data_IF_238555021076
#
_entry.id   IF_238555021076
#
_cell.length_a   1.000
_cell.length_b   1.000
_cell.length_c   1.000
_cell.angle_alpha   90.00
_cell.angle_beta   90.00
_cell.angle_gamma   90.00
#
_symmetry.space_group_name_H-M   'P 1'
#
loop_
_entity.id
_entity.type
_entity.pdbx_description
1 polymer ?
#
# COMPACT_ATOMS: atom_id res chain seq x y z
N UNK A 1 2.89 11.14 -13.45
CA UNK A 1 2.04 9.99 -13.98
C UNK A 1 1.70 9.77 -14.58
N UNK A 2 1.68 10.99 -15.95
CA UNK A 2 1.20 10.56 -17.65
C UNK A 2 1.94 9.64 -18.22
N UNK A 3 3.64 9.34 -17.71
CA UNK A 3 4.49 9.03 -18.48
C UNK A 3 4.05 7.12 -18.78
N UNK A 4 3.83 7.06 -17.13
CA UNK A 4 3.79 5.66 -16.81
C UNK A 4 2.14 5.18 -17.34
N UNK A 5 1.47 5.91 -17.15
CA UNK A 5 0.07 5.50 -18.05
C UNK A 5 0.22 5.61 -19.03
N UNK A 6 1.13 6.62 -20.38
CA UNK A 6 1.46 6.24 -21.89
C UNK A 6 2.66 4.98 -21.93
N UNK A 7 3.49 4.59 -20.94
CA UNK A 7 3.91 3.30 -21.22
C UNK A 7 3.40 2.19 -20.99
N UNK A 8 2.34 1.98 -20.51
CA UNK A 8 1.48 0.98 -20.37
C UNK A 8 -0.27 0.98 -21.43
N UNK A 9 -0.16 1.92 -22.01
CA UNK A 9 -0.78 2.42 -23.30
C UNK A 9 -1.82 1.70 -24.04
N UNK A 10 -2.47 1.42 -24.51
CA UNK A 10 -3.47 0.96 -25.80
C UNK A 10 -2.49 0.25 -26.68
N UNK A 11 -2.63 -0.86 -26.77
CA UNK A 11 -1.73 -1.30 -27.81
C UNK A 11 -1.76 -3.04 -27.26
N UNK A 12 -0.59 -3.58 -28.84
CA UNK A 12 -0.29 -4.87 -29.00
C UNK A 12 0.41 -4.83 -28.17
N UNK A 13 1.18 -5.90 -27.09
CA UNK A 13 2.04 -6.20 -26.27
C UNK A 13 2.77 -7.94 -26.58
N UNK A 14 3.74 -7.88 -26.83
CA UNK A 14 4.36 -9.03 -27.09
C UNK A 14 4.76 -9.21 -25.69
N UNK A 15 4.44 -10.27 -24.83
CA UNK A 15 4.89 -11.00 -23.40
C UNK A 15 5.47 -12.33 -23.26
N UNK A 16 6.18 -12.87 -24.45
CA UNK A 16 7.17 -13.27 -24.90
C UNK A 16 6.53 -15.15 -24.56
N UNK A 17 6.98 -15.90 -24.92
CA UNK A 17 6.49 -17.20 -25.20
C UNK A 17 5.21 -17.81 -25.91
N UNK A 18 5.11 -17.08 -27.43
CA UNK A 18 3.93 -16.73 -28.51
C UNK A 18 3.15 -15.99 -28.09
N UNK A 19 2.99 -15.73 -26.85
CA UNK A 19 1.89 -14.94 -25.91
C UNK A 19 1.73 -13.23 -26.35
N UNK A 20 0.86 -12.80 -27.24
CA UNK A 20 -0.23 -11.51 -26.79
C UNK A 20 -0.71 -10.95 -26.16
N UNK A 21 -0.97 -9.90 -25.40
CA UNK A 21 -1.85 -8.74 -24.85
C UNK A 21 -2.12 -7.65 -25.02
N UNK A 22 -3.01 -7.43 -25.77
CA UNK A 22 -3.88 -6.61 -26.32
C UNK A 22 -4.42 -5.42 -24.85
N UNK A 23 -4.22 -4.29 -24.79
CA UNK A 23 -4.36 -3.62 -23.96
C UNK A 23 -5.62 -2.57 -24.41
N UNK A 24 -6.88 -2.22 -24.14
CA UNK A 24 -7.70 -1.83 -24.31
C UNK A 24 -7.44 -0.30 -23.62
N UNK A 25 -7.73 -0.59 -22.36
CA UNK A 25 -7.34 1.00 -21.30
C UNK A 25 -6.54 1.11 -20.31
N UNK A 26 -5.68 1.44 -19.69
CA UNK A 26 -5.35 1.73 -18.48
C UNK A 26 -5.96 2.94 -18.04
N UNK A 27 -5.53 2.61 -16.25
CA UNK A 27 -6.19 3.99 -15.51
C UNK A 27 -5.42 3.91 -14.21
N UNK A 28 -5.08 4.86 -13.54
CA UNK A 28 -4.06 5.19 -12.82
C UNK A 28 -5.06 5.31 -11.32
N UNK A 29 -4.79 4.75 -10.04
CA UNK A 29 -5.83 5.07 -9.05
C UNK A 29 -4.45 5.01 -7.82
N UNK A 30 -4.89 5.88 -6.69
CA UNK A 30 -4.27 5.26 -5.89
C UNK A 30 -3.72 3.98 -4.90
N UNK A 31 -2.67 3.47 -5.11
CA UNK A 31 -2.34 2.00 -3.72
C UNK A 31 -3.26 1.79 -3.28
N UNK A 32 -3.81 2.79 -2.21
CA UNK A 32 -4.92 1.83 -1.03
C UNK A 32 -6.63 1.84 -1.55
N UNK A 33 -6.68 1.99 -3.17
CA UNK A 33 -7.67 1.99 -4.03
C UNK A 33 -7.74 1.00 -4.93
N UNK A 34 -6.32 0.45 -5.16
CA UNK A 34 -6.22 -0.74 -6.02
C UNK A 34 -6.21 -2.22 -5.16
N UNK A 35 -5.53 -1.70 -3.46
CA UNK A 35 -6.18 -2.95 -2.48
C UNK A 35 -7.35 -3.22 -1.74
N UNK A 36 -8.38 -2.11 -1.74
CA UNK A 36 -9.80 -2.12 -2.41
C UNK A 36 -10.55 -3.23 -3.31
N UNK A 37 -9.86 -2.69 -4.59
CA UNK A 37 -10.59 -3.43 -5.63
C UNK A 37 -10.31 -4.95 -5.50
N UNK A 38 -9.22 -5.40 -5.20
CA UNK A 38 -8.31 -6.39 -4.88
C UNK A 38 -9.24 -7.04 -3.78
N UNK A 39 -9.58 -6.68 -2.91
CA UNK A 39 -10.35 -7.30 -1.93
C UNK A 39 -11.29 -7.63 -1.91
N UNK A 40 -11.95 -6.86 -2.91
CA UNK A 40 -13.74 -7.21 -3.22
C UNK A 40 -13.65 -8.10 -4.00
N UNK A 41 -12.57 -8.36 -4.90
CA UNK A 41 -12.51 -9.51 -5.67
C UNK A 41 -12.22 -10.77 -5.23
N UNK A 42 -11.15 -11.07 -4.45
CA UNK A 42 -10.80 -11.67 -3.73
C UNK A 42 -12.00 -12.50 -2.73
N UNK A 43 -12.52 -11.61 -2.15
CA UNK A 43 -13.68 -12.37 -1.37
C UNK A 43 -15.39 -11.74 -1.90
N UNK A 44 -15.30 -11.69 -3.71
CA UNK A 44 -16.32 -11.47 -4.28
C UNK A 44 -17.22 -10.84 -3.65
N UNK A 45 -16.90 -9.58 -2.81
CA UNK A 45 -17.42 -8.47 -2.13
C UNK A 45 -17.79 -7.01 -3.11
N UNK A 46 -17.73 -7.21 -4.49
CA UNK A 46 -17.07 -5.63 -5.37
C UNK A 46 -19.23 -5.40 -5.38
N UNK A 47 -19.96 -6.00 -5.32
CA UNK A 47 -20.97 -5.42 -5.01
C UNK A 47 -21.64 -5.00 -4.02
N UNK A 48 -21.48 -5.24 -2.70
CA UNK A 48 -21.41 -4.62 -1.47
C UNK A 48 -20.29 -3.33 -1.95
N UNK A 49 -18.98 -3.51 -1.48
CA UNK A 49 -18.37 -1.97 -1.97
C UNK A 49 -18.72 -0.95 -2.86
N UNK A 50 -19.07 -1.53 -3.60
CA UNK A 50 -20.64 -0.66 -4.91
C UNK A 50 -21.03 0.55 -4.27
N UNK A 51 -21.80 0.45 -3.02
CA UNK A 51 -22.96 0.62 -2.72
C UNK A 51 -22.39 0.93 -0.90
N UNK A 52 -21.26 1.01 -0.36
CA UNK A 52 -21.06 1.64 0.76
C UNK A 52 -19.76 2.42 0.95
N UNK A 53 -19.73 2.50 1.84
CA UNK A 53 -18.47 3.46 2.33
C UNK A 53 -17.26 3.07 2.72
N UNK A 54 -16.12 2.80 2.38
CA UNK A 54 -14.79 1.88 3.04
C UNK A 54 -14.11 3.09 3.25
N UNK A 55 -13.18 2.55 4.81
CA UNK A 55 -11.98 2.78 4.67
C UNK A 55 -10.91 2.55 4.64
N UNK A 56 -9.80 2.70 4.03
CA UNK A 56 -8.47 2.02 3.71
C UNK A 56 -7.67 2.65 4.46
N UNK A 57 -6.92 1.87 5.05
CA UNK A 57 -5.51 2.65 5.86
C UNK A 57 -4.49 1.49 5.27
N UNK A 58 -3.21 2.26 4.53
CA UNK A 58 -2.14 2.03 4.49
C UNK A 58 -1.09 2.34 5.41
N UNK A 59 -0.59 1.66 5.93
CA UNK A 59 0.80 2.13 7.26
C UNK A 59 1.88 1.73 6.33
N UNK A 60 2.22 2.32 5.21
CA UNK A 60 3.62 2.14 4.22
C UNK A 60 5.38 2.34 5.34
N UNK A 61 5.81 2.12 4.57
CA UNK A 61 7.33 2.47 5.54
C UNK A 61 7.33 4.46 5.69
N UNK A 62 6.94 4.80 5.13
CA UNK A 62 7.66 6.29 5.06
C UNK A 62 6.47 7.33 5.13
N UNK A 63 5.04 6.46 4.76
CA UNK A 63 3.89 7.43 4.65
C UNK A 63 3.00 6.70 5.52
N UNK A 64 2.01 7.70 6.02
CA UNK A 64 0.56 6.66 6.52
C UNK A 64 -0.70 7.64 5.32
N UNK A 65 -1.04 6.38 5.04
CA UNK A 65 -2.43 7.05 4.11
C UNK A 65 -3.68 6.44 4.76
N UNK A 66 -4.89 7.43 4.50
CA UNK A 66 -5.79 6.75 4.71
C UNK A 66 -6.60 7.33 3.70
N UNK A 67 -7.98 6.56 3.04
CA UNK A 67 -8.51 7.03 1.99
C UNK A 67 -10.17 6.47 2.49
N UNK A 68 -10.86 7.46 2.28
CA UNK A 68 -12.18 7.35 2.10
C UNK A 68 -12.72 7.43 0.76
N UNK A 69 -13.77 5.98 0.96
CA UNK A 69 -14.19 5.83 -1.13
C UNK A 69 -15.88 5.96 -0.79
N UNK A 70 -16.69 6.34 -1.80
CA UNK A 70 -18.13 6.23 -1.91
C UNK A 70 -18.38 5.54 -2.93
N UNK A 71 -18.80 3.66 -2.64
CA UNK A 71 -18.44 2.74 -3.65
C UNK A 71 -17.30 2.78 -4.12
N UNK A 72 -16.25 2.67 -5.22
CA UNK A 72 -15.42 2.99 -6.02
C UNK A 72 -14.55 4.42 -5.93
N UNK A 73 -15.48 5.51 -5.56
CA UNK A 73 -14.91 6.71 -5.84
C UNK A 73 -14.37 7.11 -4.75
N UNK A 74 -13.13 8.09 -4.65
CA UNK A 74 -12.54 8.42 -4.11
C UNK A 74 -13.04 10.10 -3.19
N UNK A 75 -13.23 10.02 -1.52
CA UNK A 75 -13.56 11.37 -1.48
C UNK A 75 -12.40 11.71 -0.67
N UNK A 76 -12.09 12.62 -1.56
CA UNK A 76 -11.13 13.59 -1.12
C UNK A 76 -10.45 14.57 -0.16
N UNK A 77 -11.55 15.04 0.66
CA UNK A 77 -12.07 15.72 1.34
C UNK A 77 -11.61 14.84 2.68
N UNK A 78 -11.73 13.59 2.92
CA UNK A 78 -11.76 12.83 3.98
C UNK A 78 -10.46 11.96 3.82
N UNK A 79 -9.95 11.87 2.99
CA UNK A 79 -8.53 11.42 2.32
C UNK A 79 -7.59 11.78 2.45
N UNK A 80 -6.24 11.41 3.06
CA UNK A 80 -5.45 12.26 3.73
C UNK A 80 -4.02 11.14 3.56
N UNK A 81 -2.77 11.78 3.42
CA UNK A 81 -1.33 11.40 3.59
C UNK A 81 -0.67 12.12 4.65
N UNK A 82 0.29 11.41 5.46
CA UNK A 82 1.23 12.11 6.29
C UNK A 82 2.51 11.12 5.60
N UNK A 83 3.43 12.08 6.15
CA UNK A 83 4.84 11.91 5.96
C UNK A 83 5.58 11.03 7.41
N UNK A 84 4.64 10.37 8.05
CA UNK A 84 4.77 9.44 8.96
C UNK A 84 4.62 7.81 8.49
N UNK A 85 5.58 6.77 9.04
CA UNK A 85 4.91 5.61 8.51
C UNK A 85 5.64 4.64 9.78
N UNK A 86 5.80 3.55 8.92
CA UNK A 86 6.85 2.13 10.23
C UNK A 86 7.92 2.53 10.36
N UNK A 87 8.74 3.13 9.39
CA UNK A 87 10.05 3.57 9.56
C UNK A 87 9.99 4.30 11.03
N UNK A 88 9.85 5.41 11.23
CA UNK A 88 9.27 6.49 12.78
C UNK A 88 9.18 5.84 13.59
N UNK A 89 8.35 4.18 13.40
CA UNK A 89 7.96 3.57 14.58
C UNK A 89 9.15 2.37 14.78
N UNK A 90 10.49 2.20 14.13
CA UNK A 90 10.84 1.65 14.09
C UNK A 90 12.13 2.19 14.50
N UNK A 91 12.04 3.49 14.54
CA UNK A 91 13.55 4.13 15.34
C UNK A 91 13.00 4.75 16.41
N UNK A 92 12.01 4.80 16.79
CA UNK A 92 11.19 5.02 18.25
C UNK A 92 11.62 3.78 19.14
N UNK A 93 11.74 3.15 18.64
CA UNK A 93 11.65 1.92 19.46
C UNK A 93 13.19 1.37 19.60
N UNK A 94 14.12 1.54 18.41
CA UNK A 94 15.40 1.61 18.70
C UNK A 94 15.79 2.43 19.76
N UNK A 95 15.33 3.62 19.69
CA UNK A 95 15.63 4.61 20.74
C UNK A 95 15.78 4.54 22.39
N UNK A 96 14.51 3.96 22.37
CA UNK A 96 14.14 3.53 23.89
C UNK A 96 14.74 2.18 23.89
N UNK A 97 15.12 1.16 23.24
CA UNK A 97 16.47 0.21 23.79
C UNK A 97 17.38 0.73 23.78
N UNK A 98 18.05 1.58 22.74
CA UNK A 98 19.26 2.39 23.15
C UNK A 98 19.43 3.30 24.48
N UNK A 99 18.45 3.94 25.29
CA UNK A 99 18.17 4.63 26.42
C UNK A 99 18.24 3.62 27.47
N UNK A 100 17.45 2.20 27.81
CA UNK A 100 17.05 1.19 28.30
C UNK A 100 18.49 0.32 28.40
N UNK A 101 19.25 0.29 27.58
CA UNK A 101 20.77 -0.94 27.22
C UNK A 101 22.01 -0.09 27.65
N UNK A 102 21.66 1.74 27.30
CA UNK A 102 23.11 2.63 27.52
C UNK A 102 24.14 2.14 25.85
N UNK A 103 23.80 1.52 25.16
CA UNK A 103 24.28 1.31 23.70
C UNK A 103 23.40 1.76 22.88
N UNK A 104 23.92 2.05 21.46
CA UNK A 104 23.39 2.55 20.22
C UNK A 104 22.78 1.36 19.91
N UNK A 105 21.72 0.96 19.26
CA UNK A 105 20.60 0.31 19.24
C UNK A 105 19.91 0.35 17.43
N UNK A 106 20.54 0.41 16.38
CA UNK A 106 19.84 0.18 14.81
C UNK A 106 19.77 -0.93 14.74
N UNK A 107 19.18 -2.09 15.26
CA UNK A 107 19.08 -2.97 14.16
C UNK A 107 17.37 -2.91 14.26
N UNK A 108 16.97 -2.14 13.21
CA UNK A 108 15.43 -2.04 12.66
C UNK A 108 14.49 -3.26 12.19
N UNK A 109 15.80 -4.53 11.39
CA UNK A 109 15.56 -5.44 10.91
C UNK A 109 14.75 -6.43 11.75
N UNK A 110 15.51 -6.67 13.18
CA UNK A 110 15.37 -7.14 14.38
C UNK A 110 14.10 -6.82 15.07
N UNK A 111 13.62 -5.47 14.96
CA UNK A 111 12.40 -4.70 15.39
C UNK A 111 11.30 -5.20 15.05
N UNK A 112 11.67 -5.30 13.12
CA UNK A 112 10.27 -5.61 12.05
C UNK A 112 10.03 -7.05 12.35
N UNK A 113 11.17 -7.88 12.97
CA UNK A 113 11.20 -9.27 12.58
C UNK A 113 10.21 -10.00 14.36
N UNK A 114 10.63 -8.94 15.31
CA UNK A 114 10.05 -9.59 16.50
C UNK A 114 8.32 -8.64 16.45
N UNK A 115 8.49 -7.63 15.99
CA UNK A 115 6.87 -7.13 15.66
C UNK A 115 6.14 -8.03 14.99
N UNK A 116 6.29 -8.77 13.97
CA UNK A 116 5.43 -9.37 13.08
C UNK A 116 5.40 -11.07 14.26
N UNK A 117 6.15 -10.53 15.31
CA UNK A 117 5.80 -12.21 15.89
C UNK A 117 6.93 -13.11 15.39
N UNK A 118 7.60 -13.19 14.29
CA UNK A 118 8.65 -13.78 13.90
C UNK A 118 9.86 -14.00 14.91
N UNK A 119 10.45 -15.63 15.25
CA UNK A 119 12.02 -15.55 16.24
C UNK A 119 12.48 -15.17 14.82
N UNK A 120 13.68 -14.19 15.50
CA UNK A 120 14.84 -14.10 14.38
C UNK A 120 15.77 -15.33 14.70
N UNK A 121 16.07 -15.95 13.43
CA UNK A 121 17.00 -17.11 13.50
C UNK A 121 18.17 -16.52 13.28
#
# INVERSE_FOLDING_TARGET
MEPVVRALDVGRHDVGRGKTVYVERARVVPQPQGALMYYGHVHNRVAEIRKERSLIIDPGARTFDWLVTQGMQLVEKKSHSVNRGMFDVLQAIASGISKATGTQFREYDLIDTALRGERAR
#
